data_IF_963811577760
#
_entry.id   IF_963811577760
#
_cell.length_a   1.000
_cell.length_b   1.000
_cell.length_c   1.000
_cell.angle_alpha   90.00
_cell.angle_beta   90.00
_cell.angle_gamma   90.00
#
_symmetry.space_group_name_H-M   'P 1'
#
loop_
_entity.id
_entity.type
_entity.pdbx_description
1 polymer ?
#
# COMPACT_ATOMS: atom_id res chain seq x y z
N UNK A 1 -33.40 -24.13 -30.99
CA UNK A 1 -33.34 -23.72 -29.60
C UNK A 1 -31.85 -23.22 -29.30
N UNK A 2 -31.97 -22.37 -28.18
CA UNK A 2 -31.87 -21.43 -28.31
C UNK A 2 -30.61 -21.20 -27.41
N UNK A 3 -29.71 -19.95 -27.54
CA UNK A 3 -28.29 -19.71 -27.14
C UNK A 3 -28.83 -18.88 -25.80
N UNK A 4 -29.30 -19.42 -25.13
CA UNK A 4 -29.88 -18.53 -23.57
C UNK A 4 -28.96 -19.36 -22.37
N UNK A 5 -27.69 -19.60 -21.79
CA UNK A 5 -27.64 -19.79 -20.68
C UNK A 5 -26.31 -19.05 -20.66
N UNK A 6 -25.75 -17.72 -20.93
CA UNK A 6 -24.75 -17.42 -20.25
C UNK A 6 -24.86 -15.78 -19.66
N UNK A 7 -25.10 -15.50 -18.42
CA UNK A 7 -25.28 -14.16 -17.56
C UNK A 7 -24.57 -13.08 -17.90
N UNK A 8 -25.41 -12.25 -18.72
CA UNK A 8 -24.71 -10.96 -19.43
C UNK A 8 -24.62 -10.16 -17.65
N UNK A 9 -23.08 -9.67 -18.50
CA UNK A 9 -22.19 -8.62 -17.96
C UNK A 9 -22.31 -7.94 -16.34
N UNK A 10 -21.19 -7.93 -16.06
CA UNK A 10 -21.05 -7.39 -14.57
C UNK A 10 -20.86 -5.93 -14.54
N UNK A 11 -21.56 -5.08 -13.95
CA UNK A 11 -22.03 -3.76 -14.28
C UNK A 11 -20.76 -2.73 -14.42
N UNK A 12 -21.37 -1.62 -15.15
CA UNK A 12 -19.87 -0.40 -15.27
C UNK A 12 -19.91 0.07 -14.15
N UNK A 13 -20.16 0.23 -12.69
CA UNK A 13 -20.46 0.68 -11.80
C UNK A 13 -18.61 0.51 -10.91
N UNK A 14 -18.27 -0.37 -11.40
CA UNK A 14 -16.87 -0.55 -11.18
C UNK A 14 -15.67 0.52 -11.73
N UNK A 15 -15.70 0.29 -13.02
CA UNK A 15 -15.37 1.34 -13.74
C UNK A 15 -15.71 2.74 -13.55
N UNK A 16 -16.48 3.15 -13.56
CA UNK A 16 -17.12 4.44 -13.15
C UNK A 16 -16.27 4.95 -11.58
N UNK A 17 -16.78 4.13 -10.75
CA UNK A 17 -15.97 4.24 -9.63
C UNK A 17 -14.55 4.65 -9.52
N UNK A 18 -13.85 4.00 -10.18
CA UNK A 18 -12.13 4.56 -10.78
C UNK A 18 -11.72 5.40 -11.56
N UNK A 19 -13.06 5.71 -12.04
CA UNK A 19 -13.06 6.92 -13.44
C UNK A 19 -13.29 7.76 -12.57
N UNK A 20 -14.08 8.31 -11.16
CA UNK A 20 -14.50 9.33 -10.18
C UNK A 20 -13.73 9.28 -9.26
N UNK A 21 -12.46 8.54 -8.86
CA UNK A 21 -11.53 8.84 -7.78
C UNK A 21 -10.34 9.27 -8.32
N UNK A 22 -10.27 8.64 -9.97
CA UNK A 22 -8.69 9.41 -10.80
C UNK A 22 -9.18 10.32 -10.78
N UNK A 23 -10.33 11.14 -11.31
CA UNK A 23 -10.33 12.60 -11.80
C UNK A 23 -10.35 13.13 -10.80
N UNK A 24 -10.60 13.13 -9.54
CA UNK A 24 -10.83 13.67 -8.00
C UNK A 24 -9.90 13.94 -7.37
N UNK A 25 -8.76 12.92 -7.85
CA UNK A 25 -7.12 12.83 -7.34
C UNK A 25 -6.58 13.98 -8.04
N UNK A 26 -7.38 13.91 -9.45
CA UNK A 26 -6.36 14.83 -10.57
C UNK A 26 -7.05 16.28 -10.31
N UNK A 27 -8.52 16.42 -9.73
CA UNK A 27 -8.79 17.95 -9.45
C UNK A 27 -7.98 18.27 -8.53
N UNK A 28 -7.80 17.49 -7.30
CA UNK A 28 -7.21 18.30 -6.09
C UNK A 28 -5.90 19.02 -6.24
N UNK A 29 -5.24 17.83 -6.92
CA UNK A 29 -3.38 18.20 -7.57
C UNK A 29 -3.81 19.67 -8.17
N UNK A 30 -4.62 19.34 -9.72
CA UNK A 30 -4.59 20.67 -10.07
C UNK A 30 -5.20 22.37 -8.99
N UNK A 31 -6.24 21.62 -7.74
CA UNK A 31 -6.39 22.91 -7.17
C UNK A 31 -5.58 23.40 -6.04
N UNK A 32 -4.74 22.63 -5.88
CA UNK A 32 -3.80 23.02 -4.70
C UNK A 32 -3.71 22.15 -3.66
N UNK A 33 -4.43 21.58 -3.48
CA UNK A 33 -4.62 20.38 -2.07
C UNK A 33 -3.28 19.74 -2.31
N UNK A 34 -2.33 19.78 -1.06
CA UNK A 34 -1.42 19.09 -0.44
C UNK A 34 -1.45 17.79 -0.63
N UNK A 35 -0.60 17.06 -1.40
CA UNK A 35 -0.78 15.55 -2.19
C UNK A 35 -1.25 14.61 -0.88
N UNK A 36 -0.15 14.94 0.24
CA UNK A 36 -0.31 13.77 1.34
C UNK A 36 -2.30 14.21 2.08
N UNK A 37 -2.73 15.31 2.00
CA UNK A 37 -3.69 14.67 2.20
C UNK A 37 -4.74 13.90 1.28
N UNK A 38 -4.57 14.20 -0.41
CA UNK A 38 -5.01 13.40 -1.40
C UNK A 38 -4.78 11.95 -0.87
N UNK A 39 -4.02 11.74 -0.91
CA UNK A 39 -3.08 10.10 -0.20
C UNK A 39 -3.93 9.65 0.70
N UNK A 40 -4.09 10.82 1.95
CA UNK A 40 -4.21 10.25 2.69
C UNK A 40 -6.15 9.56 2.62
N UNK A 41 -6.90 10.98 2.20
CA UNK A 41 -8.05 10.30 1.92
C UNK A 41 -8.46 9.30 0.66
N UNK A 42 -7.75 9.21 -0.40
CA UNK A 42 -7.73 7.80 -0.92
C UNK A 42 -7.29 6.33 0.14
N UNK A 43 -6.14 6.56 0.34
CA UNK A 43 -6.16 5.14 1.67
C UNK A 43 -7.23 4.90 2.57
N UNK A 44 -7.89 6.02 3.10
CA UNK A 44 -8.75 5.95 3.59
C UNK A 44 -10.37 4.91 3.10
N UNK A 45 -10.28 5.68 1.66
CA UNK A 45 -11.45 5.12 0.98
C UNK A 45 -11.20 3.48 0.49
N UNK A 46 -9.86 3.20 0.58
CA UNK A 46 -9.12 2.02 0.67
C UNK A 46 -9.79 0.99 1.86
N UNK A 47 -9.35 1.57 2.86
CA UNK A 47 -9.75 1.08 4.10
C UNK A 47 -11.10 0.80 4.27
N UNK A 48 -11.96 1.60 3.88
CA UNK A 48 -13.53 1.73 4.02
C UNK A 48 -14.10 0.41 3.27
N UNK A 49 -13.51 0.00 2.21
CA UNK A 49 -13.62 -0.96 1.18
C UNK A 49 -13.32 -2.55 1.44
N UNK A 50 -12.88 -2.48 2.75
CA UNK A 50 -12.62 -3.99 3.66
C UNK A 50 -13.19 -3.92 5.35
N UNK A 51 -13.93 -5.60 4.87
CA UNK A 51 -14.57 -5.97 5.98
C UNK A 51 -13.73 -6.04 7.45
N UNK A 52 -12.90 -6.55 7.04
CA UNK A 52 -11.38 -7.08 7.46
C UNK A 52 -10.29 -6.29 8.56
N UNK A 53 -10.10 -4.97 8.80
CA UNK A 53 -9.88 -4.00 9.34
C UNK A 53 -8.34 -3.83 9.02
N UNK A 54 -8.59 -4.20 7.14
CA UNK A 54 -7.24 -3.94 6.52
C UNK A 54 -6.78 -2.30 6.81
N UNK A 55 -5.54 -1.79 7.04
CA UNK A 55 -4.86 -0.58 7.26
C UNK A 55 -4.00 -0.59 6.14
N UNK A 56 -3.21 0.50 5.70
CA UNK A 56 -3.18 1.18 4.67
C UNK A 56 -1.70 2.18 4.55
N UNK A 57 -0.44 2.10 3.75
CA UNK A 57 0.58 3.10 4.19
C UNK A 57 0.44 3.54 2.47
N UNK A 58 1.66 4.34 2.12
CA UNK A 58 2.26 4.70 1.50
C UNK A 58 3.67 4.99 1.77
N UNK A 59 4.90 4.25 1.59
CA UNK A 59 6.22 4.84 1.83
C UNK A 59 6.40 5.63 0.50
N UNK A 60 7.89 6.27 1.54
CA UNK A 60 8.50 6.74 0.12
C UNK A 60 10.01 6.21 0.02
N UNK A 61 10.88 6.38 -0.59
CA UNK A 61 12.16 5.84 -0.99
C UNK A 61 13.38 6.92 -1.42
N UNK A 62 13.99 6.50 0.24
CA UNK A 62 15.03 7.52 -0.02
C UNK A 62 16.89 7.48 -0.67
N UNK A 63 16.56 7.04 -2.23
CA UNK A 63 17.78 6.93 -2.59
C UNK A 63 19.22 7.34 -2.25
N UNK A 64 19.24 8.56 -1.58
CA UNK A 64 20.46 8.83 -0.91
C UNK A 64 21.01 8.19 0.21
N UNK A 65 20.04 7.53 0.92
CA UNK A 65 20.02 6.76 2.52
C UNK A 65 20.02 5.52 1.93
N UNK A 66 19.18 5.44 1.08
CA UNK A 66 18.54 3.76 0.76
C UNK A 66 17.73 3.00 1.85
N UNK A 67 16.95 4.39 2.17
CA UNK A 67 16.16 3.53 3.44
C UNK A 67 14.52 4.03 2.69
N UNK A 68 13.85 3.19 3.51
CA UNK A 68 12.24 4.15 3.78
C UNK A 68 11.73 5.19 4.44
N UNK A 69 10.93 5.97 4.09
CA UNK A 69 10.64 6.86 4.76
C UNK A 69 9.10 7.00 5.04
N UNK A 70 8.44 7.62 6.16
CA UNK A 70 7.37 7.44 6.32
C UNK A 70 6.35 8.22 5.68
N UNK A 71 5.72 7.96 4.43
CA UNK A 71 4.67 8.81 3.34
C UNK A 71 3.30 8.95 4.38
N UNK A 72 2.41 8.25 3.87
CA UNK A 72 0.87 8.30 4.41
C UNK A 72 0.68 7.49 5.17
N UNK A 73 0.00 7.15 6.45
CA UNK A 73 -0.50 5.87 6.95
C UNK A 73 -1.55 6.41 8.10
N UNK A 74 -2.35 6.52 7.50
CA UNK A 74 -3.22 7.20 8.42
C UNK A 74 -4.14 6.17 9.63
N UNK A 75 -4.07 5.42 9.06
CA UNK A 75 -4.94 3.88 10.33
C UNK A 75 -3.79 2.70 11.01
N UNK A 76 -2.93 3.23 10.89
CA UNK A 76 -1.52 2.62 11.48
C UNK A 76 -1.09 3.55 12.48
N UNK A 77 -1.18 2.91 13.57
CA UNK A 77 -0.36 3.02 15.12
C UNK A 77 0.81 4.39 14.52
N UNK A 78 0.62 5.55 15.21
CA UNK A 78 2.42 6.67 15.03
C UNK A 78 3.51 5.59 15.63
N UNK A 79 3.29 5.10 16.73
CA UNK A 79 4.76 4.32 16.91
C UNK A 79 5.18 3.44 16.06
N UNK A 80 4.46 2.49 15.25
CA UNK A 80 5.16 1.73 14.41
C UNK A 80 5.10 2.49 12.95
N UNK A 81 4.50 3.72 12.75
CA UNK A 81 4.92 4.74 11.89
C UNK A 81 6.17 4.87 12.07
N UNK A 82 6.76 5.35 13.26
CA UNK A 82 8.00 6.05 13.55
C UNK A 82 8.81 5.13 13.26
N UNK A 83 8.68 3.96 13.85
CA UNK A 83 9.52 2.27 14.19
C UNK A 83 10.10 2.19 12.46
N UNK A 84 9.00 2.13 11.55
CA UNK A 84 9.40 2.08 10.26
C UNK A 84 10.05 3.27 9.41
N UNK A 85 10.00 4.40 9.87
CA UNK A 85 10.86 5.54 9.46
C UNK A 85 12.13 5.40 9.57
N UNK A 86 13.06 5.29 8.18
CA UNK A 86 14.57 4.99 8.46
C UNK A 86 14.83 3.68 8.51
N UNK A 87 14.39 2.58 8.47
CA UNK A 87 14.34 1.31 7.85
C UNK A 87 15.13 1.06 6.67
N UNK A 88 16.27 0.59 6.86
CA UNK A 88 17.10 -0.02 5.29
C UNK A 88 15.87 -1.01 4.77
N UNK A 89 15.99 -1.11 3.22
CA UNK A 89 15.47 -1.99 2.02
C UNK A 89 16.50 -3.27 2.14
N UNK A 90 16.24 -3.93 2.07
CA UNK A 90 16.75 -5.26 1.40
C UNK A 90 15.72 -6.86 1.09
N UNK A 91 16.83 -7.80 1.14
CA UNK A 91 16.06 -9.34 0.98
C UNK A 91 14.80 -10.09 1.99
N UNK A 92 15.17 -8.96 3.21
CA UNK A 92 14.70 -9.22 4.35
C UNK A 92 13.87 -8.41 5.26
N UNK A 93 13.69 -7.54 4.52
CA UNK A 93 13.32 -6.38 5.11
C UNK A 93 11.91 -5.84 4.75
N UNK A 94 11.01 -6.86 6.07
CA UNK A 94 9.28 -6.79 5.81
C UNK A 94 9.32 -7.20 4.09
N UNK A 95 7.68 -6.73 3.92
CA UNK A 95 6.75 -6.76 2.70
C UNK A 95 7.19 -5.36 1.84
N UNK A 96 7.53 -4.37 2.58
CA UNK A 96 7.45 -3.31 2.16
C UNK A 96 9.31 -2.90 1.79
N UNK A 97 10.31 -2.99 2.43
CA UNK A 97 11.90 -2.71 2.46
C UNK A 97 11.98 -4.02 1.05
N UNK A 98 11.83 -5.08 1.13
CA UNK A 98 11.33 -6.20 0.08
C UNK A 98 11.66 -5.93 -1.57
N UNK A 99 10.03 -5.17 -1.17
CA UNK A 99 9.69 -4.97 -2.69
C UNK A 99 9.82 -3.75 -2.81
N UNK A 100 10.73 -2.97 -2.49
CA UNK A 100 11.66 -1.64 -3.00
C UNK A 100 13.07 -2.40 -3.60
N UNK A 101 13.39 -3.16 -2.40
CA UNK A 101 14.57 -3.86 -3.01
C UNK A 101 14.88 -4.39 -4.62
N UNK A 102 13.81 -5.10 -4.82
CA UNK A 102 13.57 -6.22 -5.69
C UNK A 102 12.90 -5.21 -7.00
N UNK A 103 11.98 -4.48 -6.96
CA UNK A 103 11.12 -3.69 -7.89
C UNK A 103 10.11 -4.59 -8.10
N UNK A 104 9.90 -5.93 -7.20
CA UNK A 104 8.45 -6.41 -7.60
C UNK A 104 7.87 -6.33 -6.35
N UNK A 105 6.43 -6.68 -6.41
CA UNK A 105 5.19 -6.90 -5.45
C UNK A 105 5.57 -8.10 -4.41
N UNK A 106 5.34 -7.75 -3.47
CA UNK A 106 5.88 -9.17 -2.40
C UNK A 106 4.53 -9.27 -1.46
N UNK A 107 3.60 -10.25 -1.45
CA UNK A 107 2.89 -10.40 -1.03
C UNK A 107 2.82 -11.70 0.43
N UNK A 108 2.88 -11.40 1.85
CA UNK A 108 3.52 -12.10 2.68
C UNK A 108 1.83 -12.41 3.10
N UNK A 109 1.31 -13.73 3.88
CA UNK A 109 0.13 -14.35 4.23
C UNK A 109 0.13 -14.42 5.87
N UNK A 110 1.26 -14.51 6.36
CA UNK A 110 1.33 -15.01 7.71
C UNK A 110 2.85 -14.38 7.98
N UNK A 111 3.18 -12.96 8.67
CA UNK A 111 4.20 -12.19 9.00
C UNK A 111 4.45 -13.50 10.33
N UNK A 112 3.78 -13.92 11.19
CA UNK A 112 4.42 -14.66 12.61
C UNK A 112 5.66 -16.16 11.60
N UNK A 113 5.17 -16.34 10.37
CA UNK A 113 6.25 -17.43 9.89
C UNK A 113 7.12 -17.27 8.85
N UNK A 114 6.56 -15.92 8.09
CA UNK A 114 7.34 -15.67 7.05
C UNK A 114 8.88 -14.97 7.12
N UNK A 115 9.79 -15.92 5.90
CA UNK A 115 11.26 -15.17 6.55
C UNK A 115 11.51 -13.86 6.51
N UNK A 116 11.06 -13.08 5.59
CA UNK A 116 10.88 -11.88 5.53
C UNK A 116 10.96 -10.83 6.56
N UNK A 117 9.82 -11.45 7.27
CA UNK A 117 9.69 -11.05 8.96
C UNK A 117 10.58 -10.67 9.90
N UNK A 118 11.35 -11.92 9.54
CA UNK A 118 12.60 -12.30 11.07
C UNK A 118 12.77 -10.82 11.96
N UNK A 119 13.18 -9.86 11.32
CA UNK A 119 13.42 -8.84 11.91
C UNK A 119 12.79 -7.90 12.45
N UNK A 120 11.62 -8.18 12.15
CA UNK A 120 10.83 -7.23 12.10
C UNK A 120 9.27 -7.35 12.48
N UNK A 121 9.49 -8.86 12.63
CA UNK A 121 7.63 -10.04 13.37
C UNK A 121 7.47 -9.38 14.62
N UNK A 122 7.98 -9.11 15.95
CA UNK A 122 8.44 -8.50 16.55
C UNK A 122 6.74 -7.58 16.69
N UNK A 123 8.13 -6.69 16.31
CA UNK A 123 7.09 -5.23 15.75
C UNK A 123 5.48 -5.21 15.36
N UNK A 124 5.54 -5.77 14.25
CA UNK A 124 4.34 -6.05 13.81
C UNK A 124 3.01 -6.90 14.16
N UNK A 125 3.79 -7.66 14.97
CA UNK A 125 2.92 -8.45 15.45
C UNK A 125 1.87 -7.60 16.99
N UNK A 126 2.57 -6.77 17.62
CA UNK A 126 2.87 -5.68 18.84
C UNK A 126 1.49 -5.05 18.63
N UNK A 127 1.66 -4.53 16.87
CA UNK A 127 0.26 -3.66 16.41
C UNK A 127 -0.89 -4.74 16.36
N UNK A 128 -0.99 -5.86 16.07
CA UNK A 128 -1.91 -6.97 15.29
C UNK A 128 -1.86 -6.73 13.99
N UNK A 129 -0.95 -6.63 13.45
CA UNK A 129 -0.59 -7.19 12.11
C UNK A 129 -0.53 -8.58 11.79
N UNK A 130 -1.15 -9.08 10.92
CA UNK A 130 -1.00 -10.33 10.69
C UNK A 130 -0.60 -10.42 8.90
N UNK A 131 -0.76 -10.00 7.99
CA UNK A 131 -0.14 -10.14 6.89
C UNK A 131 0.56 -8.53 6.16
N UNK A 132 1.19 -8.49 5.02
CA UNK A 132 0.93 -7.42 4.61
C UNK A 132 1.58 -7.31 3.22
N UNK A 133 1.13 -6.75 2.08
CA UNK A 133 1.18 -7.17 0.84
C UNK A 133 2.06 -5.61 0.32
N UNK A 134 2.69 -5.32 -0.30
CA UNK A 134 3.54 -3.98 -1.13
C UNK A 134 4.02 -3.94 -2.35
N UNK A 135 3.70 -3.07 -2.83
CA UNK A 135 3.94 -3.18 -4.42
C UNK A 135 4.49 -1.75 -4.57
N UNK A 136 5.45 -1.92 -5.48
CA UNK A 136 6.37 -0.61 -5.40
C UNK A 136 5.76 0.49 -6.92
N UNK A 137 6.34 1.70 -6.56
CA UNK A 137 5.29 2.56 -7.14
C UNK A 137 6.62 3.48 -7.96
N UNK A 138 6.96 3.43 -9.49
CA UNK A 138 8.02 3.77 -10.56
C UNK A 138 7.16 5.38 -10.89
N UNK A 139 8.34 6.39 -10.56
CA UNK A 139 8.29 7.31 -11.84
C UNK A 139 8.24 6.78 -13.22
N UNK A 140 7.73 7.87 -14.06
CA UNK A 140 7.94 7.85 -15.11
C UNK A 140 9.37 7.25 -16.01
N UNK A 141 9.99 7.78 -15.61
CA UNK A 141 11.81 7.21 -15.94
C UNK A 141 11.66 6.06 -15.75
N UNK A 142 11.31 4.99 -14.95
CA UNK A 142 11.50 3.85 -14.36
C UNK A 142 12.44 3.65 -12.72
N UNK A 143 12.59 4.78 -12.29
CA UNK A 143 12.99 5.10 -11.06
C UNK A 143 11.82 4.34 -9.78
N UNK A 144 12.30 4.29 -8.62
CA UNK A 144 11.30 3.99 -8.19
C UNK A 144 10.82 5.16 -6.68
N UNK A 145 9.89 5.25 -6.88
CA UNK A 145 9.46 6.66 -6.05
C UNK A 145 9.16 6.23 -4.82
N UNK A 146 8.81 5.15 -4.28
CA UNK A 146 8.38 4.38 -3.21
C UNK A 146 7.61 3.48 -2.88
N UNK A 147 6.68 3.18 -2.09
CA UNK A 147 5.61 1.71 -2.09
C UNK A 147 4.55 2.22 -1.84
N UNK A 148 3.22 1.20 -2.49
CA UNK A 148 2.08 1.09 -1.64
C UNK A 148 1.71 -0.25 -0.79
N UNK A 149 1.79 -0.18 0.53
CA UNK A 149 1.60 -0.98 1.03
C UNK A 149 -0.15 -1.39 2.00
N UNK A 150 -0.03 -2.48 1.98
CA UNK A 150 -1.69 -2.95 2.68
C UNK A 150 -1.11 -4.02 3.86
N UNK A 151 -1.47 -3.45 4.70
CA UNK A 151 -1.38 -4.22 6.42
C UNK A 151 -2.83 -4.78 6.79
N UNK A 152 -2.81 -6.52 7.21
CA UNK A 152 -4.14 -6.77 7.15
C UNK A 152 -3.61 -7.14 8.87
N UNK A 153 -4.73 -7.07 9.71
CA UNK A 153 -5.14 -7.22 11.18
C UNK A 153 -5.52 -8.94 11.47
#
# INVERSE_FOLDING_TARGET
>A
MDAADFPPNAPASKTLSLLHGERRVLAQIAAGVPLQQVLEELLLAVEAQSRHGLKTSILFYDAATQRVRTGVAPSLPAAYNAALDGLPIGPHAGSCGTAIARGEAVYVSDIETDPLWDDYRELALAHGLRACWSTPIFATDGSILGEGAQDAA
#
